data_IF_116552203494
#
_entry.id   IF_116552203494
#
_cell.length_a   1.000
_cell.length_b   1.000
_cell.length_c   1.000
_cell.angle_alpha   90.00
_cell.angle_beta   90.00
_cell.angle_gamma   90.00
#
_symmetry.space_group_name_H-M   'P 1'
#
loop_
_entity.id
_entity.type
_entity.pdbx_description
1 polymer ?
#
# COMPACT_ATOMS: atom_id res chain seq x y z
N UNK A 1 -31.46 -20.67 -11.92
CA UNK A 1 -31.67 -19.95 -13.22
C UNK A 1 -32.11 -20.55 -14.43
N UNK A 2 -31.23 -21.54 -15.36
CA UNK A 2 -31.45 -21.74 -15.96
C UNK A 2 -32.52 -22.86 -16.25
N UNK A 3 -32.64 -23.86 -15.01
CA UNK A 3 -34.00 -24.78 -14.91
C UNK A 3 -34.89 -24.25 -14.60
N UNK A 4 -35.11 -23.12 -13.91
CA UNK A 4 -36.51 -22.81 -13.77
C UNK A 4 -37.01 -22.35 -14.26
N UNK A 5 -36.63 -21.33 -15.50
CA UNK A 5 -36.73 -20.79 -17.14
C UNK A 5 -37.62 -21.95 -17.67
N UNK A 6 -37.01 -22.88 -17.96
CA UNK A 6 -37.49 -24.32 -19.19
C UNK A 6 -38.57 -24.35 -17.93
N UNK A 7 -38.95 -24.61 -16.94
CA UNK A 7 -40.48 -25.23 -15.86
C UNK A 7 -41.38 -24.82 -16.95
N UNK A 8 -41.29 -23.54 -17.49
CA UNK A 8 -42.33 -22.32 -17.62
C UNK A 8 -42.40 -22.05 -19.25
N UNK A 9 -41.17 -21.71 -19.82
CA UNK A 9 -40.74 -21.16 -21.73
C UNK A 9 -39.47 -22.24 -22.18
N UNK A 10 -40.13 -22.16 -23.66
CA UNK A 10 -39.34 -22.55 -24.46
C UNK A 10 -38.32 -21.54 -25.32
N UNK A 11 -37.51 -21.56 -24.29
CA UNK A 11 -36.75 -19.92 -25.28
C UNK A 11 -35.86 -20.89 -26.34
N UNK A 12 -35.82 -20.14 -27.63
CA UNK A 12 -34.61 -21.04 -28.62
C UNK A 12 -33.43 -19.87 -28.12
N UNK A 13 -32.27 -20.84 -27.81
CA UNK A 13 -31.20 -20.31 -27.43
C UNK A 13 -30.95 -19.49 -26.44
N UNK A 14 -31.93 -19.70 -25.20
CA UNK A 14 -32.11 -19.05 -24.10
C UNK A 14 -30.95 -18.96 -23.58
N UNK A 15 -29.92 -20.08 -23.45
CA UNK A 15 -28.65 -20.33 -22.57
C UNK A 15 -27.58 -18.62 -23.14
N UNK A 16 -27.47 -18.44 -24.45
CA UNK A 16 -26.70 -17.93 -24.73
C UNK A 16 -27.13 -15.77 -24.53
N UNK A 17 -28.61 -16.20 -24.88
CA UNK A 17 -29.43 -14.74 -24.39
C UNK A 17 -28.78 -14.34 -22.69
N UNK A 18 -29.08 -15.33 -21.87
CA UNK A 18 -29.54 -15.15 -20.38
C UNK A 18 -27.65 -15.00 -20.04
N UNK A 19 -26.47 -15.47 -20.75
CA UNK A 19 -25.19 -15.24 -20.74
C UNK A 19 -24.48 -13.89 -20.99
N UNK A 20 -25.24 -13.42 -21.92
CA UNK A 20 -25.11 -11.87 -22.31
C UNK A 20 -25.97 -10.86 -21.69
N UNK A 21 -27.02 -11.17 -20.95
CA UNK A 21 -27.31 -9.97 -20.03
C UNK A 21 -26.45 -10.36 -18.61
N UNK A 22 -25.85 -11.24 -17.79
CA UNK A 22 -25.40 -11.66 -17.35
C UNK A 22 -24.09 -10.90 -16.85
N UNK A 23 -23.71 -10.87 -18.27
CA UNK A 23 -22.45 -10.04 -18.59
C UNK A 23 -22.27 -8.36 -18.50
N UNK A 24 -23.65 -7.82 -19.16
CA UNK A 24 -23.59 -6.80 -19.04
C UNK A 24 -24.45 -6.27 -17.81
N UNK A 25 -24.67 -7.24 -16.70
CA UNK A 25 -25.27 -6.32 -15.72
C UNK A 25 -23.72 -6.88 -14.71
N UNK A 26 -23.67 -5.45 -13.96
CA UNK A 26 -22.81 -4.85 -13.77
C UNK A 26 -22.35 -5.46 -11.89
N UNK A 27 -23.88 -5.60 -11.21
CA UNK A 27 -24.15 -6.41 -9.87
C UNK A 27 -23.58 -8.18 -10.25
N UNK A 28 -24.15 -8.61 -10.89
CA UNK A 28 -23.80 -10.81 -11.69
C UNK A 28 -22.05 -10.18 -12.21
N UNK A 29 -21.44 -9.38 -12.85
CA UNK A 29 -19.95 -9.37 -12.93
C UNK A 29 -19.44 -8.94 -11.57
N UNK A 30 -19.67 -8.36 -10.46
CA UNK A 30 -19.46 -8.54 -9.36
C UNK A 30 -18.87 -9.72 -8.82
N UNK A 31 -20.25 -10.26 -8.53
CA UNK A 31 -20.31 -11.74 -8.07
C UNK A 31 -19.63 -12.50 -8.22
N UNK A 32 -19.48 -12.59 -9.90
CA UNK A 32 -18.68 -13.36 -11.07
C UNK A 32 -16.98 -13.44 -11.06
N UNK A 33 -16.46 -12.18 -10.59
CA UNK A 33 -14.93 -11.80 -10.10
C UNK A 33 -14.50 -13.22 -9.42
N UNK A 34 -13.85 -13.94 -9.81
CA UNK A 34 -12.61 -14.95 -9.42
C UNK A 34 -11.57 -13.77 -8.24
N UNK A 35 -11.25 -14.40 -7.26
CA UNK A 35 -10.03 -13.88 -6.27
C UNK A 35 -9.12 -13.84 -7.16
N UNK A 36 -8.07 -12.88 -6.92
CA UNK A 36 -7.21 -12.30 -7.37
C UNK A 36 -5.86 -13.46 -7.09
N UNK A 37 -5.75 -14.08 -7.41
CA UNK A 37 -4.44 -14.98 -7.42
C UNK A 37 -3.23 -14.65 -7.75
N UNK A 38 -2.87 -13.97 -6.91
CA UNK A 38 -1.64 -13.00 -7.20
C UNK A 38 -0.36 -13.95 -7.26
N UNK A 39 0.75 -14.46 -7.87
CA UNK A 39 1.87 -15.14 -7.54
C UNK A 39 2.60 -14.93 -6.40
N UNK A 40 3.24 -15.39 -6.01
CA UNK A 40 4.37 -15.19 -4.94
C UNK A 40 5.73 -13.52 -5.87
N UNK A 41 5.20 -12.62 -5.52
CA UNK A 41 6.08 -11.41 -5.85
C UNK A 41 7.70 -11.27 -5.00
N UNK A 42 8.59 -10.85 -5.74
CA UNK A 42 10.08 -11.17 -5.49
C UNK A 42 9.64 -10.17 -3.97
N UNK A 43 10.51 -10.60 -3.14
CA UNK A 43 10.63 -9.50 -2.08
C UNK A 43 12.01 -8.99 -2.57
N UNK A 44 12.27 -7.71 -2.32
CA UNK A 44 12.98 -7.07 -2.34
C UNK A 44 14.61 -7.44 -1.59
N UNK A 45 15.41 -7.32 -2.31
CA UNK A 45 16.85 -7.76 -1.73
C UNK A 45 17.56 -6.77 -0.19
N UNK A 46 16.69 -5.70 -0.37
CA UNK A 46 16.81 -4.79 0.93
C UNK A 46 16.17 -5.13 1.56
N UNK A 47 15.14 -6.40 1.78
CA UNK A 47 14.92 -7.05 2.49
C UNK A 47 15.56 -8.48 3.40
N UNK A 48 16.10 -8.61 2.38
CA UNK A 48 17.23 -10.07 2.43
C UNK A 48 18.46 -10.23 2.74
N UNK A 49 19.39 -9.35 2.67
CA UNK A 49 20.61 -8.80 2.73
C UNK A 49 20.60 -8.16 4.20
N UNK A 50 21.90 -8.88 4.97
CA UNK A 50 22.23 -8.10 6.23
C UNK A 50 23.01 -6.71 6.05
N UNK A 51 22.83 -5.70 6.36
CA UNK A 51 23.07 -4.63 6.54
C UNK A 51 22.91 -4.01 8.07
N UNK A 52 24.13 -2.79 8.34
CA UNK A 52 24.05 -1.97 9.42
C UNK A 52 22.88 -1.37 10.01
N UNK A 53 22.98 -1.66 11.21
CA UNK A 53 21.18 -0.75 11.75
C UNK A 53 21.05 0.62 10.96
N UNK A 54 19.93 0.73 10.46
CA UNK A 54 19.56 1.88 9.78
C UNK A 54 20.11 2.20 9.13
N UNK A 55 21.07 1.34 7.60
CA UNK A 55 21.53 1.86 6.65
C UNK A 55 20.42 1.40 5.85
N UNK A 56 19.39 0.76 5.75
CA UNK A 56 18.32 0.62 5.03
C UNK A 56 17.06 0.98 5.78
N UNK A 57 16.66 2.25 5.50
CA UNK A 57 15.49 2.79 6.42
C UNK A 57 13.79 3.20 5.64
N UNK A 58 13.20 3.21 5.95
CA UNK A 58 12.03 3.19 5.70
C UNK A 58 11.56 4.42 6.39
N UNK A 59 11.24 5.42 5.78
CA UNK A 59 10.13 6.75 6.69
C UNK A 59 8.98 7.09 6.19
N UNK A 60 8.40 6.55 7.18
CA UNK A 60 6.49 6.86 6.93
C UNK A 60 6.37 8.26 8.05
N UNK A 61 5.06 8.81 7.54
CA UNK A 61 4.53 10.03 8.50
C UNK A 61 3.52 9.16 8.98
N UNK A 62 3.06 9.20 10.29
CA UNK A 62 1.65 9.12 10.88
C UNK A 62 1.03 10.66 10.86
N UNK A 63 -0.28 10.37 10.28
CA UNK A 63 -1.00 11.23 10.39
C UNK A 63 -0.84 12.64 11.61
N UNK A 64 -2.12 13.96 11.27
CA UNK A 64 -1.83 14.90 12.17
C UNK A 64 -2.63 14.46 13.71
N UNK A 65 -2.16 14.61 14.66
CA UNK A 65 -2.25 14.07 15.77
C UNK A 65 -2.43 15.92 16.60
N UNK A 66 -2.94 16.31 17.13
CA UNK A 66 -3.34 17.61 18.13
C UNK A 66 -2.44 17.35 19.36
N UNK A 67 -2.12 18.31 19.90
CA UNK A 67 -1.21 18.57 20.86
C UNK A 67 -2.35 19.33 22.30
N UNK A 68 -2.41 18.98 23.10
CA UNK A 68 -3.13 19.85 24.27
C UNK A 68 -3.49 21.01 24.08
N UNK A 69 -2.41 22.04 23.39
CA UNK A 69 -2.14 23.57 22.93
C UNK A 69 -2.61 23.67 21.35
N UNK A 70 -3.32 22.53 21.14
CA UNK A 70 -4.14 22.70 19.62
C UNK A 70 -3.11 22.96 18.91
N UNK A 71 -1.73 22.69 18.75
CA UNK A 71 -0.70 22.33 17.96
C UNK A 71 -1.27 21.43 16.74
N UNK A 72 -1.11 21.40 15.90
CA UNK A 72 -0.51 20.29 14.82
C UNK A 72 0.80 20.09 14.67
N UNK A 73 0.72 18.52 14.39
CA UNK A 73 2.22 17.69 14.98
C UNK A 73 1.87 16.74 13.84
N UNK A 74 2.60 15.74 13.44
CA UNK A 74 3.34 14.82 13.04
C UNK A 74 4.19 13.57 13.57
N UNK A 75 3.97 12.64 13.03
CA UNK A 75 5.05 11.21 14.07
C UNK A 75 5.66 10.93 12.50
N UNK A 76 7.09 11.32 12.67
CA UNK A 76 7.67 10.60 11.51
C UNK A 76 8.91 9.68 11.95
N UNK A 77 8.16 8.33 11.23
CA UNK A 77 8.58 6.84 11.68
C UNK A 77 9.93 6.63 10.53
N UNK A 78 11.20 6.11 11.55
CA UNK A 78 12.09 5.31 10.63
C UNK A 78 12.17 4.58 11.33
N UNK A 79 12.34 3.63 10.04
CA UNK A 79 11.75 2.00 10.05
C UNK A 79 13.00 1.31 9.32
N UNK A 80 13.52 0.91 10.22
CA UNK A 80 14.91 -0.01 9.51
C UNK A 80 14.54 -1.41 9.13
N UNK A 81 14.42 -1.43 8.30
CA UNK A 81 14.09 -2.57 7.60
C UNK A 81 14.28 -4.17 8.02
N UNK A 82 16.26 -3.97 8.32
CA UNK A 82 16.49 -5.64 8.83
C UNK A 82 15.92 -5.94 9.69
N UNK A 83 16.31 -4.84 10.85
CA UNK A 83 16.06 -5.07 12.25
C UNK A 83 14.63 -5.13 12.48
N UNK A 84 13.87 -4.24 11.86
CA UNK A 84 12.19 -4.00 12.45
C UNK A 84 12.47 -2.89 13.88
N UNK A 85 13.85 -1.93 13.64
CA UNK A 85 14.16 -1.21 14.89
C UNK A 85 13.25 0.17 14.32
N UNK A 86 12.39 0.91 15.17
CA UNK A 86 11.70 1.82 14.96
C UNK A 86 12.15 3.47 15.74
N UNK A 87 12.60 4.00 14.83
CA UNK A 87 13.00 5.94 15.82
C UNK A 87 11.82 6.19 15.53
N UNK A 88 11.37 7.29 15.98
CA UNK A 88 9.94 8.28 15.95
C UNK A 88 10.15 9.73 16.47
N UNK A 89 10.23 10.54 15.55
CA UNK A 89 10.58 12.04 16.07
C UNK A 89 9.55 12.54 15.75
N UNK A 90 8.52 14.09 16.72
CA UNK A 90 7.41 14.47 16.54
C UNK A 90 7.83 15.73 15.78
N UNK A 91 6.94 15.96 14.75
CA UNK A 91 7.39 17.32 13.53
C UNK A 91 6.32 18.09 13.80
N UNK A 92 6.61 19.70 13.56
CA UNK A 92 5.40 20.41 13.37
C UNK A 92 5.00 20.61 12.01
N UNK A 93 5.74 20.42 10.97
CA UNK A 93 5.81 20.52 9.80
C UNK A 93 6.29 19.36 9.18
N UNK A 94 5.23 19.18 7.35
CA UNK A 94 6.59 18.49 6.36
C UNK A 94 7.09 18.23 5.91
N UNK A 95 8.14 18.65 6.99
CA UNK A 95 9.65 19.43 5.86
C UNK A 95 10.60 18.23 5.25
N UNK A 96 10.75 17.19 4.26
CA UNK A 96 11.43 16.71 3.73
C UNK A 96 12.94 16.28 3.66
N UNK A 97 13.34 17.53 4.54
CA UNK A 97 14.81 17.28 4.93
C UNK A 97 15.00 16.77 6.68
N UNK A 98 15.06 15.52 6.65
CA UNK A 98 15.51 14.82 7.48
C UNK A 98 16.79 13.75 7.47
N UNK A 99 17.80 14.16 7.97
CA UNK A 99 18.92 12.98 8.06
C UNK A 99 18.72 11.84 8.96
N UNK A 100 18.45 11.10 8.88
CA UNK A 100 18.26 9.86 9.63
C UNK A 100 19.63 9.38 10.87
N UNK A 101 20.70 10.42 10.92
CA UNK A 101 22.02 10.11 11.42
C UNK A 101 22.44 11.38 12.36
N UNK A 102 21.84 12.63 12.65
CA UNK A 102 22.77 13.45 13.18
C UNK A 102 24.17 13.76 12.53
N UNK A 103 24.61 13.07 11.72
CA UNK A 103 25.82 13.24 10.55
C UNK A 103 25.88 14.71 9.94
N UNK A 104 26.02 15.80 10.70
CA UNK A 104 26.63 17.55 10.34
C UNK A 104 27.49 16.60 8.81
N UNK A 105 27.35 17.25 7.61
CA UNK A 105 28.18 16.59 6.27
C UNK A 105 29.46 17.33 6.70
N UNK A 106 30.58 16.62 6.32
CA UNK A 106 31.70 17.26 6.69
C UNK A 106 31.42 18.44 5.71
N UNK A 107 31.94 19.73 6.10
CA UNK A 107 32.53 21.01 5.38
C UNK A 107 33.07 20.80 4.37
N UNK A 108 32.29 20.75 3.27
CA UNK A 108 32.79 20.79 1.86
C UNK A 108 34.14 21.84 1.99
N UNK A 109 35.07 22.16 1.99
CA UNK A 109 36.27 22.60 2.28
C UNK A 109 36.43 22.29 0.84
N UNK A 110 36.00 23.15 -0.30
CA UNK A 110 36.38 22.90 -1.72
C UNK A 110 37.65 23.68 -1.77
N UNK A 111 39.08 22.53 -2.87
CA UNK A 111 40.39 23.22 -2.89
C UNK A 111 39.74 24.32 -3.81
N UNK A 112 40.13 25.69 -3.62
CA UNK A 112 40.26 26.80 -4.25
C UNK A 112 40.73 27.88 -3.46
#
# INVERSE_FOLDING_TARGET
>A
MQSLIRERFWIIRARKTIKGILNECVICARFKVKALSSGPSPIPPDRVTDCAIFEVVGIDLAGPLFLRTSEKVWIRLFTCTVYRALHLELVNALMPFCSPLGVSLPDTGGPG
#
